data_IF_983129722270
#
_entry.id   IF_983129722270
#
_cell.length_a   1.000
_cell.length_b   1.000
_cell.length_c   1.000
_cell.angle_alpha   90.00
_cell.angle_beta   90.00
_cell.angle_gamma   90.00
#
_symmetry.space_group_name_H-M   'P 1'
#
loop_
_entity.id
_entity.type
_entity.pdbx_description
1 polymer ?
#
# COMPACT_ATOMS: atom_id res chain seq x y z
N UNK A 1 -0.52 -4.39 14.37
CA UNK A 1 0.09 -2.92 14.42
C UNK A 1 1.82 -3.70 14.23
N UNK A 2 2.05 -4.00 15.38
CA UNK A 2 2.98 -5.08 15.33
C UNK A 2 2.31 -6.29 14.62
N UNK A 3 3.72 -7.11 14.51
CA UNK A 3 3.35 -8.50 13.22
C UNK A 3 2.56 -9.42 14.82
N UNK A 4 0.85 -9.94 14.85
CA UNK A 4 0.68 -10.73 15.82
C UNK A 4 1.47 -12.31 15.86
N UNK A 5 2.07 -12.60 16.39
CA UNK A 5 2.81 -13.85 16.58
C UNK A 5 1.71 -14.70 16.52
N UNK A 6 2.17 -15.68 15.70
CA UNK A 6 1.54 -16.90 15.85
C UNK A 6 1.10 -17.63 17.27
N UNK A 7 1.67 -17.76 17.99
CA UNK A 7 2.12 -18.30 19.19
C UNK A 7 2.27 -17.39 20.42
N UNK A 8 1.51 -17.12 21.39
CA UNK A 8 2.31 -16.33 22.34
C UNK A 8 2.83 -17.48 24.11
N UNK A 9 3.74 -17.45 24.01
CA UNK A 9 4.16 -18.44 25.60
C UNK A 9 3.99 -17.48 26.35
N UNK A 10 2.83 -18.10 27.38
CA UNK A 10 2.74 -17.47 28.87
C UNK A 10 3.54 -18.13 29.66
N UNK A 11 3.06 -17.67 31.16
CA UNK A 11 3.15 -19.31 32.25
C UNK A 11 2.54 -19.66 32.29
N UNK A 12 1.60 -20.07 31.88
CA UNK A 12 0.86 -20.86 32.37
C UNK A 12 0.39 -22.11 30.66
N UNK A 13 0.98 -21.70 29.70
CA UNK A 13 1.01 -22.54 28.26
C UNK A 13 0.84 -21.72 27.08
N UNK A 14 0.80 -22.96 26.21
CA UNK A 14 1.15 -21.72 24.62
C UNK A 14 -0.38 -21.59 24.45
N UNK A 15 -0.77 -19.74 24.01
CA UNK A 15 -1.91 -19.02 23.50
C UNK A 15 -1.44 -19.24 21.96
N UNK A 16 -2.56 -20.21 21.69
CA UNK A 16 -2.73 -20.04 19.83
C UNK A 16 -3.06 -18.60 19.47
N UNK A 17 -2.59 -17.52 18.44
CA UNK A 17 -3.39 -16.53 18.65
C UNK A 17 -3.90 -16.96 17.17
N UNK A 18 -5.32 -16.53 17.09
CA UNK A 18 -6.30 -16.55 16.10
C UNK A 18 -5.70 -15.77 14.74
N UNK A 19 -5.87 -17.46 13.82
CA UNK A 19 -5.47 -17.38 12.62
C UNK A 19 -5.82 -15.90 11.85
N UNK A 20 -7.89 -15.56 12.25
CA UNK A 20 -8.52 -14.33 11.68
C UNK A 20 -7.24 -13.43 12.05
N UNK A 21 -7.01 -13.01 13.41
CA UNK A 21 -6.05 -11.63 13.74
C UNK A 21 -5.00 -11.64 12.92
N UNK A 22 -4.10 -12.64 12.53
CA UNK A 22 -2.59 -12.75 11.41
C UNK A 22 -3.53 -12.25 10.58
N UNK A 23 -4.33 -13.25 9.80
CA UNK A 23 -5.01 -12.71 8.13
C UNK A 23 -6.02 -11.18 8.23
N UNK A 24 -6.29 -10.86 9.40
CA UNK A 24 -6.96 -9.33 9.15
C UNK A 24 -5.68 -8.48 9.68
N UNK A 25 -4.22 -8.54 10.06
CA UNK A 25 -3.49 -8.00 10.12
C UNK A 25 -2.60 -8.05 8.61
N UNK A 26 -2.05 -9.30 8.05
CA UNK A 26 -1.68 -9.02 7.10
C UNK A 26 -2.35 -8.31 5.64
N UNK A 27 -3.59 -8.79 5.65
CA UNK A 27 -4.83 -7.60 4.56
C UNK A 27 -3.94 -6.24 4.17
N UNK A 28 -4.69 -6.22 6.06
CA UNK A 28 -3.71 -4.43 6.24
C UNK A 28 -3.02 -4.03 5.56
N UNK A 29 -1.40 -4.87 5.78
CA UNK A 29 -0.25 -4.35 5.38
C UNK A 29 0.05 -4.23 3.98
N UNK A 30 -0.38 -5.58 3.31
CA UNK A 30 -0.72 -5.79 1.83
C UNK A 30 -1.09 -4.50 1.06
N UNK A 31 -2.62 -4.07 1.77
CA UNK A 31 -3.16 -2.93 1.23
C UNK A 31 -2.10 -1.99 1.24
N UNK A 32 -1.89 -1.59 2.75
CA UNK A 32 -0.87 -0.39 2.60
C UNK A 32 0.35 -0.47 2.36
N UNK A 33 1.13 -1.89 1.73
CA UNK A 33 2.39 -1.88 0.94
C UNK A 33 2.29 -1.05 -0.85
N UNK A 34 0.78 -1.94 -1.06
CA UNK A 34 0.17 -1.22 -2.50
C UNK A 34 -0.26 0.10 -3.01
N UNK A 35 -0.54 0.70 -1.20
CA UNK A 35 -1.09 1.69 -1.48
C UNK A 35 0.94 2.81 -1.68
N UNK A 36 1.51 2.25 -0.78
CA UNK A 36 3.14 3.14 -0.70
C UNK A 36 3.75 2.87 -2.08
N UNK A 37 3.29 1.51 -2.65
CA UNK A 37 3.84 1.70 -4.32
C UNK A 37 3.58 2.31 -5.43
N UNK A 38 1.95 3.02 -4.97
CA UNK A 38 1.05 3.81 -6.02
C UNK A 38 1.72 4.62 -5.42
N UNK A 39 1.60 5.73 -4.22
CA UNK A 39 1.83 6.63 -3.76
C UNK A 39 3.83 6.82 -4.61
N UNK A 40 4.36 6.29 -4.21
CA UNK A 40 5.81 6.19 -5.13
C UNK A 40 5.98 6.71 -6.30
N UNK A 41 4.60 5.78 -7.26
CA UNK A 41 4.70 6.46 -8.61
C UNK A 41 3.98 7.56 -9.28
N UNK A 42 3.31 7.75 -8.45
CA UNK A 42 2.42 9.12 -8.95
C UNK A 42 3.37 10.19 -8.31
N UNK A 43 4.26 10.26 -7.32
CA UNK A 43 5.48 11.15 -6.80
C UNK A 43 6.44 11.00 -8.02
N UNK A 44 6.98 10.02 -8.69
CA UNK A 44 7.75 9.91 -9.37
C UNK A 44 7.09 10.48 -10.66
N UNK A 45 6.00 9.87 -11.13
CA UNK A 45 5.37 11.08 -12.71
C UNK A 45 5.32 13.01 -12.17
N UNK A 46 4.68 12.60 -10.62
CA UNK A 46 4.24 14.33 -10.65
C UNK A 46 5.91 15.01 -10.72
N UNK A 47 6.92 14.65 -10.09
CA UNK A 47 8.31 15.21 -10.17
C UNK A 47 8.83 15.74 -11.38
N UNK A 48 8.64 14.54 -12.53
CA UNK A 48 9.48 14.50 -13.57
C UNK A 48 8.03 15.60 -14.44
N UNK A 49 6.96 15.56 -14.23
CA UNK A 49 5.98 16.66 -14.98
C UNK A 49 6.78 18.32 -14.74
N UNK A 50 7.03 18.53 -12.93
CA UNK A 50 7.47 19.17 -12.46
C UNK A 50 9.26 20.15 -13.08
N UNK A 51 9.48 19.21 -12.82
CA UNK A 51 11.06 19.06 -13.53
C UNK A 51 11.30 19.79 -14.91
N UNK A 52 10.25 19.51 -15.56
CA UNK A 52 9.62 20.03 -17.06
C UNK A 52 9.59 21.76 -16.73
N UNK A 53 8.87 22.23 -15.49
CA UNK A 53 8.79 23.45 -15.73
C UNK A 53 10.16 24.69 -15.69
N UNK A 54 9.84 25.71 -15.91
CA UNK A 54 10.42 26.75 -15.91
C UNK A 54 11.24 27.17 -14.40
N UNK A 55 12.28 27.07 -14.00
CA UNK A 55 12.84 27.02 -12.17
C UNK A 55 12.57 26.00 -11.58
N UNK A 56 12.13 24.96 -11.98
CA UNK A 56 11.97 23.72 -11.25
C UNK A 56 12.87 22.11 -11.90
N UNK A 57 13.61 22.67 -12.82
CA UNK A 57 14.34 21.64 -14.06
C UNK A 57 15.61 21.13 -12.65
N UNK A 58 16.17 22.36 -12.38
CA UNK A 58 17.71 21.90 -11.00
C UNK A 58 17.22 22.48 -9.35
N UNK A 59 16.60 21.87 -8.90
CA UNK A 59 16.83 21.91 -7.48
C UNK A 59 15.67 20.94 -6.50
N UNK A 60 16.25 21.03 -5.36
CA UNK A 60 15.39 20.67 -4.11
C UNK A 60 14.31 20.48 -3.73
N UNK A 61 13.58 22.17 -4.74
CA UNK A 61 12.11 22.46 -4.66
C UNK A 61 11.06 21.39 -5.10
N UNK A 62 11.39 20.92 -6.09
CA UNK A 62 10.12 19.99 -6.29
C UNK A 62 9.89 18.71 -5.66
N UNK A 63 10.85 18.18 -5.25
CA UNK A 63 10.86 16.62 -3.86
C UNK A 63 10.48 16.99 -2.83
N UNK A 64 10.82 18.37 -2.03
CA UNK A 64 10.39 19.08 -0.82
C UNK A 64 8.96 19.10 -1.03
N UNK A 65 7.99 19.48 -1.96
CA UNK A 65 7.06 19.96 -2.03
C UNK A 65 5.71 19.11 -2.45
N UNK A 66 6.36 18.04 -3.02
CA UNK A 66 5.73 16.79 -3.27
C UNK A 66 5.72 15.91 -3.00
N UNK A 67 4.73 14.94 -1.96
CA UNK A 67 5.10 13.87 -1.05
C UNK A 67 3.82 13.08 -0.75
N UNK A 68 3.76 11.94 0.03
CA UNK A 68 2.69 11.26 -0.60
C UNK A 68 2.70 10.66 1.39
N UNK A 69 1.55 10.09 1.49
CA UNK A 69 1.39 9.36 3.00
C UNK A 69 0.52 8.27 2.61
N UNK A 70 0.60 7.27 3.40
CA UNK A 70 -0.24 6.16 3.14
C UNK A 70 -0.68 6.24 5.30
N UNK A 71 -1.73 6.43 5.39
CA UNK A 71 -2.05 6.96 6.58
C UNK A 71 -2.65 5.31 7.24
N UNK A 72 -2.07 4.75 8.25
CA UNK A 72 -2.22 3.48 8.86
C UNK A 72 -3.25 3.40 9.68
N UNK A 73 -4.00 3.93 9.69
CA UNK A 73 -5.46 3.33 10.23
C UNK A 73 -7.12 3.83 9.86
N UNK A 74 -6.67 4.88 8.77
CA UNK A 74 -7.32 4.76 7.82
C UNK A 74 -7.39 3.77 6.52
N UNK A 75 -5.79 3.39 6.38
CA UNK A 75 -5.72 2.67 4.90
C UNK A 75 -6.11 3.53 3.72
N UNK A 76 -5.67 4.67 3.74
CA UNK A 76 -5.68 5.33 2.43
C UNK A 76 -4.46 6.06 2.21
N UNK A 77 -4.38 6.46 0.50
CA UNK A 77 -3.40 6.80 0.17
C UNK A 77 -3.87 8.29 -0.08
N UNK A 78 -3.12 9.30 1.08
CA UNK A 78 -3.07 10.77 0.49
C UNK A 78 -1.64 11.43 -0.20
N UNK A 79 -1.59 11.97 -1.42
CA UNK A 79 -0.29 12.59 -2.72
C UNK A 79 -1.18 14.14 -2.63
N UNK A 80 -0.15 15.08 -1.89
CA UNK A 80 -0.30 16.04 -1.64
C UNK A 80 0.83 17.16 -2.02
N UNK A 81 0.62 18.37 -2.63
CA UNK A 81 1.76 19.74 -2.72
C UNK A 81 1.62 20.71 -1.46
N UNK A 82 2.87 20.91 -1.09
CA UNK A 82 2.84 22.13 0.06
C UNK A 82 1.73 23.58 -0.77
N UNK A 83 0.76 23.84 0.36
CA UNK A 83 -0.07 24.71 0.42
C UNK A 83 0.70 26.05 0.47
N UNK A 84 0.34 27.07 -0.04
CA UNK A 84 0.80 28.32 -0.06
C UNK A 84 1.96 28.82 -1.22
N UNK A 85 2.11 27.71 -2.26
CA UNK A 85 3.82 28.03 -2.67
C UNK A 85 3.08 27.97 -4.27
N UNK A 86 4.23 29.15 -4.92
CA UNK A 86 4.33 29.49 -6.14
C UNK A 86 4.75 27.50 -6.68
N UNK A 87 5.78 27.24 -6.01
CA UNK A 87 6.39 25.61 -6.89
C UNK A 87 5.46 24.70 -6.24
N UNK A 88 4.38 24.78 -5.57
CA UNK A 88 3.56 23.69 -5.03
C UNK A 88 2.12 23.79 -5.81
N UNK A 89 1.29 24.25 -4.94
CA UNK A 89 -0.38 24.32 -5.25
C UNK A 89 -0.98 25.22 -6.65
N UNK A 90 0.23 26.61 -6.39
CA UNK A 90 0.10 27.04 -7.49
C UNK A 90 0.07 26.72 -9.17
N UNK A 91 1.12 25.87 -9.17
CA UNK A 91 1.40 24.94 -10.34
C UNK A 91 0.12 23.84 -10.65
N UNK A 92 -0.65 23.46 -9.27
CA UNK A 92 -1.28 22.57 -9.08
C UNK A 92 -2.75 23.18 -10.05
N UNK A 93 -3.10 24.32 -9.18
CA UNK A 93 -4.40 24.81 -9.78
C UNK A 93 -4.56 26.31 -10.44
N UNK A 94 -2.83 26.45 -10.72
CA UNK A 94 -3.30 27.91 -11.52
C UNK A 94 -3.20 29.36 -10.55
N UNK A 95 -3.14 30.29 -11.28
CA UNK A 95 -3.43 31.57 -10.33
C UNK A 95 -3.54 32.48 -11.42
N UNK A 96 -3.67 33.57 -11.31
CA UNK A 96 -4.44 34.87 -12.21
C UNK A 96 -3.30 34.97 -13.57
N UNK A 97 -2.52 34.81 -13.33
CA UNK A 97 -1.02 34.68 -13.88
C UNK A 97 -0.69 33.58 -14.59
N UNK A 98 -1.27 32.39 -14.38
CA UNK A 98 -0.85 31.14 -14.45
C UNK A 98 -1.71 30.17 -15.19
N UNK A 99 -1.50 29.36 -15.71
CA UNK A 99 -2.56 28.13 -15.94
C UNK A 99 -2.34 27.19 -15.04
N UNK A 100 -3.43 26.79 -14.65
CA UNK A 100 -3.43 25.39 -14.11
C UNK A 100 -3.00 24.19 -14.67
N UNK A 101 -2.02 23.71 -14.27
CA UNK A 101 -1.03 22.71 -14.93
C UNK A 101 -1.39 20.77 -14.59
N UNK A 102 -2.04 21.08 -13.57
CA UNK A 102 -2.80 19.94 -12.87
C UNK A 102 -1.85 18.78 -12.95
N UNK A 103 -0.65 18.47 -12.35
CA UNK A 103 0.09 17.79 -12.18
C UNK A 103 0.06 16.40 -11.34
N UNK A 104 -0.82 16.45 -9.95
CA UNK A 104 -1.53 15.59 -9.35
C UNK A 104 -2.17 14.42 -10.17
N UNK A 105 -3.30 15.87 -10.61
CA UNK A 105 -4.44 14.91 -11.20
C UNK A 105 -4.13 14.39 -12.64
N UNK A 106 -2.70 14.69 -13.15
CA UNK A 106 -2.50 14.51 -14.81
C UNK A 106 -1.79 12.91 -14.24
N UNK A 107 -1.05 13.19 -13.32
CA UNK A 107 -0.34 11.87 -12.74
C UNK A 107 -1.24 11.12 -12.25
N UNK A 108 -2.24 11.05 -11.84
CA UNK A 108 -2.82 9.41 -11.34
C UNK A 108 -3.43 9.26 -12.95
N UNK A 109 -4.32 10.43 -13.70
CA UNK A 109 -4.88 10.13 -14.20
C UNK A 109 -4.38 9.15 -16.05
N UNK A 110 -3.47 9.76 -15.69
CA UNK A 110 -2.09 8.96 -16.72
C UNK A 110 -1.70 7.95 -16.37
N UNK A 111 -1.44 7.64 -15.60
CA UNK A 111 -0.76 5.91 -14.68
C UNK A 111 -2.46 4.93 -14.09
N UNK A 112 -3.36 5.30 -14.71
CA UNK A 112 -4.34 4.51 -13.78
C UNK A 112 -4.03 2.91 -13.97
N UNK A 113 -3.62 2.67 -15.45
CA UNK A 113 -3.40 1.27 -15.65
C UNK A 113 -1.93 0.84 -15.14
N UNK A 114 -0.88 1.94 -14.87
CA UNK A 114 0.08 1.34 -13.65
C UNK A 114 -0.40 0.87 -11.85
N UNK A 115 -1.39 2.07 -11.84
CA UNK A 115 -1.90 1.82 -10.84
C UNK A 115 -2.81 0.40 -10.39
N UNK A 116 -3.40 -0.02 -11.52
CA UNK A 116 -4.35 -1.47 -11.52
C UNK A 116 -3.21 -2.40 -11.69
N UNK A 117 -2.31 -2.53 -11.79
CA UNK A 117 -1.08 -3.21 -12.09
C UNK A 117 -0.21 -3.50 -10.41
N UNK A 118 0.27 -2.70 -9.90
CA UNK A 118 0.53 -2.27 -8.57
C UNK A 118 -0.27 -3.06 -7.86
N UNK A 119 -1.45 -2.48 -7.52
CA UNK A 119 -3.02 -3.00 -6.70
C UNK A 119 -3.23 -4.51 -7.14
N UNK A 120 -3.08 -4.80 -8.34
CA UNK A 120 -3.41 -6.15 -9.18
C UNK A 120 -2.06 -7.10 -8.33
N UNK A 121 -1.04 -6.93 -8.17
CA UNK A 121 0.15 -7.97 -7.65
C UNK A 121 0.00 -8.27 -6.14
N UNK A 122 -0.79 -7.07 -5.60
CA UNK A 122 -1.04 -7.26 -4.08
C UNK A 122 -2.30 -8.47 -4.18
N UNK A 123 -2.81 -7.90 -4.52
CA UNK A 123 -4.91 -9.18 -4.64
C UNK A 123 -3.96 -10.34 -4.85
N UNK A 124 -2.70 -10.60 -6.15
CA UNK A 124 -2.85 -11.72 -6.51
C UNK A 124 -2.31 -12.64 -5.81
N UNK A 125 -1.68 -12.01 -4.26
CA UNK A 125 -0.97 -12.73 -3.63
C UNK A 125 -1.52 -13.51 -2.43
N UNK A 126 -2.78 -12.76 -2.35
CA UNK A 126 -4.06 -12.84 -1.20
C UNK A 126 -4.82 -13.51 -2.06
N UNK A 127 -4.84 -13.57 -3.66
CA UNK A 127 -5.60 -15.22 -3.95
C UNK A 127 -5.13 -16.36 -4.03
N UNK A 128 -3.42 -16.22 -3.81
CA UNK A 128 -2.63 -17.66 -3.78
C UNK A 128 -2.33 -17.91 -2.69
N UNK A 129 -2.21 -17.45 -1.42
CA UNK A 129 -2.50 -17.88 0.15
C UNK A 129 -3.76 -18.48 -0.14
N UNK A 130 -4.71 -17.98 -0.41
CA UNK A 130 -6.24 -18.70 -0.30
C UNK A 130 -6.06 -19.85 -1.13
N UNK A 131 -5.77 -19.88 -2.15
CA UNK A 131 -5.83 -20.92 -2.87
C UNK A 131 -4.60 -22.27 -2.51
N UNK A 132 -3.60 -21.87 -1.98
CA UNK A 132 -3.07 -22.87 -1.15
C UNK A 132 -3.45 -23.07 -0.07
N UNK A 133 -4.45 -22.27 1.01
CA UNK A 133 -5.33 -22.74 2.20
C UNK A 133 -6.18 -23.64 1.70
N UNK A 134 -6.77 -23.40 0.76
CA UNK A 134 -8.20 -24.48 0.19
C UNK A 134 -7.47 -25.47 -0.67
N UNK A 135 -6.26 -25.75 -0.70
CA UNK A 135 -5.72 -27.29 -0.95
C UNK A 135 -5.26 -28.30 0.27
N UNK A 136 -5.37 -27.23 1.52
CA UNK A 136 -4.66 -28.13 2.51
C UNK A 136 -6.76 -28.47 3.23
N UNK A 137 -6.86 -30.04 2.34
CA UNK A 137 -7.67 -30.51 2.89
C UNK A 137 -7.64 -30.93 4.46
N UNK A 138 -7.79 -30.69 5.39
CA UNK A 138 -7.71 -30.60 7.14
C UNK A 138 -8.70 -31.85 7.42
N UNK A 139 -9.73 -32.56 6.14
CA UNK A 139 -10.33 -34.10 6.31
C UNK A 139 -9.44 -34.96 6.03
N UNK A 140 -7.69 -35.17 5.82
CA UNK A 140 -7.14 -36.34 5.41
C UNK A 140 -6.40 -36.11 6.74
N UNK A 141 -6.82 -36.15 7.97
CA UNK A 141 -6.02 -36.73 9.08
C UNK A 141 -6.92 -38.12 9.65
N UNK A 142 -6.59 -39.07 9.09
CA UNK A 142 -7.04 -40.66 9.53
C UNK A 142 -5.93 -40.78 10.53
N UNK A 143 -5.93 -40.78 11.92
CA UNK A 143 -5.34 -41.45 12.80
C UNK A 143 -5.87 -42.54 12.97
N UNK A 144 -4.96 -43.34 12.93
CA UNK A 144 -4.95 -44.86 12.54
C UNK A 144 -4.62 -45.35 14.13
N UNK A 145 -5.69 -45.02 15.30
CA UNK A 145 -5.82 -44.81 17.04
C UNK A 145 -6.66 -46.47 17.01
N UNK A 146 -6.65 -47.57 16.77
CA UNK A 146 -7.10 -48.47 16.81
C UNK A 146 -6.33 -49.89 16.57
N UNK A 147 -5.02 -49.83 17.25
CA UNK A 147 -4.23 -51.31 17.97
C UNK A 147 -4.81 -51.93 18.99
N UNK A 148 -5.72 -53.10 18.71
CA UNK A 148 -6.25 -53.46 20.00
C UNK A 148 -5.40 -54.33 21.02
N UNK A 149 -5.84 -53.77 22.41
CA UNK A 149 -5.32 -54.33 23.33
C UNK A 149 -5.58 -55.63 23.04
N UNK A 150 -4.33 -56.55 23.45
CA UNK A 150 -4.31 -57.85 24.06
C UNK A 150 -3.20 -58.45 25.00
#
# INVERSE_FOLDING_TARGET
MAIPKAVKITKHGVELISSVDRCKYLLVELERAALKETGKLIRRRGLDAMRKLPGLRRGKRPPRNLQYWVRRRETDLQVGLKHETWYGVDQELGTKNQPKRGILRNATYNNIDDIRRIQGQYLSAIEDENRALGLIDEAEEVGDDDSPRT
#
